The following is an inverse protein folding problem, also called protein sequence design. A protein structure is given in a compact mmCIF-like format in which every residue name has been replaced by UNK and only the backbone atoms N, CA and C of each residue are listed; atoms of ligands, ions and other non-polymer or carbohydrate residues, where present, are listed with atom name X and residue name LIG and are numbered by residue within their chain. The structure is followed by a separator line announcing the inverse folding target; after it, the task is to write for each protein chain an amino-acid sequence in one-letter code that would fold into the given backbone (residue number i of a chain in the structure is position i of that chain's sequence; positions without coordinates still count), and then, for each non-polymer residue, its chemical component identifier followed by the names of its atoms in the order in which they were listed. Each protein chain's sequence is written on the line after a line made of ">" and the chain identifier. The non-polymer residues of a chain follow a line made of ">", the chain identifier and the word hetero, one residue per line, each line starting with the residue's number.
data_IF_775921734477
#
_entry.id   IF_775921734477
#
_cell.length_a   1.000
_cell.length_b   1.000
_cell.length_c   1.000
_cell.angle_alpha   90.00
_cell.angle_beta   90.00
_cell.angle_gamma   90.00
#
_symmetry.space_group_name_H-M   'P 1'
#
loop_
_entity.id
_entity.type
_entity.pdbx_description
1 polymer ?
#
# COMPACT_ATOMS: atom_id res chain seq x y z
N UNK A 1 22.87 18.73 -3.32
CA UNK A 1 21.57 18.40 -3.53
C UNK A 1 20.52 17.77 -2.86
N UNK A 2 19.14 18.18 -2.81
CA UNK A 2 18.33 17.95 -1.86
C UNK A 2 17.41 16.16 -1.52
N UNK A 3 17.95 15.11 -1.01
CA UNK A 3 17.40 14.13 -0.90
C UNK A 3 16.14 13.89 -0.56
N UNK A 4 15.16 14.30 -1.79
CA UNK A 4 13.66 14.18 -1.44
C UNK A 4 13.21 12.85 -1.73
N UNK A 5 12.20 11.98 -0.69
CA UNK A 5 11.83 10.68 -1.47
C UNK A 5 10.16 10.88 -1.09
N UNK A 6 9.39 10.30 -1.50
CA UNK A 6 8.21 10.08 -2.44
C UNK A 6 7.39 8.84 -1.12
N UNK A 7 6.60 9.63 -0.91
CA UNK A 7 5.41 7.56 -0.21
C UNK A 7 4.36 8.25 -1.19
N UNK A 8 3.39 7.03 -1.06
CA UNK A 8 2.34 6.80 -1.59
C UNK A 8 1.54 5.39 -0.80
N UNK A 9 0.64 5.32 -1.34
CA UNK A 9 -0.57 3.89 -0.90
C UNK A 9 -0.30 3.29 -1.84
N UNK A 10 -0.89 1.85 -1.87
CA UNK A 10 -1.42 1.43 -2.76
C UNK A 10 -2.59 0.83 -3.50
N UNK A 11 -3.24 2.30 -3.34
CA UNK A 11 -4.59 2.84 -4.53
C UNK A 11 -3.68 3.56 -5.43
N UNK A 12 -2.36 3.98 -5.85
CA UNK A 12 -1.66 4.77 -6.27
C UNK A 12 -1.57 3.51 -7.95
N UNK A 13 -1.68 2.25 -7.51
CA UNK A 13 -1.26 0.94 -8.62
C UNK A 13 -0.35 1.12 -9.05
N UNK A 14 0.63 1.19 -8.48
CA UNK A 14 2.36 1.29 -9.33
C UNK A 14 2.70 -0.13 -10.18
N UNK A 15 3.05 0.05 -10.96
CA UNK A 15 4.08 -1.33 -11.11
C UNK A 15 5.27 -0.91 -10.52
N UNK A 16 6.03 -2.31 -10.16
CA UNK A 16 7.47 -2.81 -9.34
C UNK A 16 7.93 -1.88 -9.79
N UNK A 17 8.54 -1.92 -11.06
CA UNK A 17 9.31 -1.59 -12.17
C UNK A 17 9.54 -0.26 -11.67
N UNK A 18 8.40 0.23 -11.75
CA UNK A 18 8.54 2.55 -11.42
C UNK A 18 8.85 2.75 -9.78
N UNK A 19 8.24 1.41 -9.45
CA UNK A 19 8.80 1.75 -7.64
C UNK A 19 10.04 1.86 -7.65
N UNK A 20 10.36 0.62 -7.44
CA UNK A 20 11.59 0.12 -7.87
C UNK A 20 12.86 1.07 -8.11
N UNK A 21 12.10 1.75 -9.56
CA UNK A 21 13.33 2.77 -10.63
C UNK A 21 13.36 4.37 -9.89
N UNK A 22 12.29 5.05 -9.12
CA UNK A 22 12.04 5.94 -8.63
C UNK A 22 12.65 5.90 -7.35
N UNK A 23 12.58 4.88 -6.60
CA UNK A 23 12.79 4.96 -5.16
C UNK A 23 11.29 5.35 -4.17
N UNK A 24 10.15 4.67 -4.77
CA UNK A 24 9.10 4.96 -4.01
C UNK A 24 8.96 4.13 -2.86
N UNK A 25 8.05 4.73 -1.78
CA UNK A 25 8.14 3.99 -0.54
C UNK A 25 6.19 3.70 -0.73
N UNK A 26 5.60 2.51 -0.96
CA UNK A 26 4.48 1.95 -0.95
C UNK A 26 3.93 1.71 0.28
N UNK A 27 2.89 2.40 1.53
CA UNK A 27 2.28 1.85 2.32
C UNK A 27 1.17 0.95 1.80
N UNK A 28 1.22 -0.53 2.10
CA UNK A 28 0.18 -1.29 1.70
C UNK A 28 -1.19 -0.72 2.33
N UNK A 29 -2.28 -0.53 1.52
CA UNK A 29 -3.93 -1.03 2.49
C UNK A 29 -3.80 -3.03 2.87
N UNK A 30 -5.15 -2.79 3.72
CA UNK A 30 -5.54 -4.13 4.14
C UNK A 30 -6.53 -4.26 3.42
N UNK A 31 -7.06 -5.47 2.82
CA UNK A 31 -8.46 -5.88 2.17
C UNK A 31 -8.97 -6.85 3.11
N UNK A 32 -10.25 -6.49 3.88
CA UNK A 32 -10.60 -7.24 4.98
C UNK A 32 -11.94 -8.46 4.29
N UNK A 33 -11.30 -9.35 4.92
CA UNK A 33 -12.57 -10.04 3.92
C UNK A 33 -13.23 -11.22 5.66
N UNK A 34 -14.63 -11.05 5.88
CA UNK A 34 -15.08 -11.30 6.72
C UNK A 34 -14.71 -11.16 8.31
N UNK A 35 -13.76 -11.58 8.75
CA UNK A 35 -13.17 -11.57 9.93
C UNK A 35 -11.32 -11.34 10.09
N UNK A 36 -11.14 -12.09 8.52
CA UNK A 36 -9.76 -11.70 8.13
C UNK A 36 -8.94 -10.29 7.73
N UNK A 37 -8.29 -9.62 7.89
CA UNK A 37 -7.25 -8.68 7.20
C UNK A 37 -6.31 -9.26 6.76
N UNK A 38 -6.47 -9.04 5.21
CA UNK A 38 -4.64 -9.66 4.57
C UNK A 38 -4.53 -8.43 4.21
N UNK A 39 -3.19 -8.24 4.08
CA UNK A 39 -1.95 -6.90 3.58
C UNK A 39 -2.40 -6.93 2.00
N UNK A 40 -2.93 -5.43 1.16
CA UNK A 40 -2.82 -5.67 -0.38
C UNK A 40 -1.27 -5.96 -0.71
N UNK A 41 -1.57 -6.68 -1.78
CA UNK A 41 -0.35 -7.27 -3.08
C UNK A 41 -0.67 -8.28 -3.77
N UNK A 42 0.43 -8.90 -4.47
CA UNK A 42 -0.09 -9.77 -5.46
C UNK A 42 -0.67 -10.53 -5.64
N UNK A 43 -0.72 -11.22 -4.99
CA UNK A 43 -1.35 -12.57 -3.87
C UNK A 43 -3.10 -12.46 -4.23
N UNK A 44 -3.49 -11.51 -3.61
CA UNK A 44 -4.90 -10.94 -3.95
C UNK A 44 -5.81 -10.30 -5.36
N UNK A 45 -4.56 -10.13 -6.21
CA UNK A 45 -5.12 -10.12 -7.43
C UNK A 45 -5.04 -11.14 -8.07
N UNK A 46 -5.14 -12.60 -7.81
CA UNK A 46 -5.10 -13.80 -8.22
C UNK A 46 -6.94 -14.15 -8.63
N UNK A 47 -7.03 -15.06 -10.23
CA UNK A 47 -7.96 -15.12 -10.03
C UNK A 47 -8.72 -16.28 -9.27
N UNK A 48 -7.85 -17.31 -8.26
CA UNK A 48 -8.45 -17.77 -7.02
C UNK A 48 -9.07 -17.04 -5.93
N UNK A 49 -8.28 -16.10 -5.77
CA UNK A 49 -8.92 -15.23 -4.42
C UNK A 49 -10.27 -14.70 -5.23
N UNK A 50 -10.80 -14.18 -6.17
CA UNK A 50 -11.42 -13.27 -6.89
C UNK A 50 -12.62 -14.27 -6.67
N UNK A 51 -12.41 -15.81 -7.39
CA UNK A 51 -13.51 -16.93 -7.43
C UNK A 51 -14.10 -17.15 -5.87
N UNK A 52 -13.01 -17.30 -4.74
CA UNK A 52 -13.09 -17.41 -3.51
C UNK A 52 -14.73 -16.47 -2.62
N UNK A 53 -13.89 -14.98 -3.47
CA UNK A 53 -14.84 -14.20 -3.55
C UNK A 53 -16.12 -14.06 -3.86
N UNK A 54 -16.27 -14.79 -5.31
CA UNK A 54 -17.56 -14.74 -5.31
C UNK A 54 -18.24 -15.79 -4.79
N UNK A 55 -18.08 -16.44 -4.51
CA UNK A 55 -18.57 -18.13 -4.26
C UNK A 55 -18.81 -17.63 -2.61
N UNK A 56 -18.30 -16.86 -1.50
CA UNK A 56 -18.96 -16.83 -0.57
C UNK A 56 -19.43 -15.29 -0.72
N UNK A 57 -20.59 -15.27 0.27
CA UNK A 57 -21.42 -13.71 0.32
C UNK A 57 -20.72 -12.72 1.02
N UNK A 58 -19.24 -13.28 0.94
CA UNK A 58 -18.58 -12.14 2.20
C UNK A 58 -17.99 -11.07 1.14
N UNK A 59 -18.35 -10.01 1.04
CA UNK A 59 -17.63 -8.49 1.19
C UNK A 59 -16.56 -8.17 1.09
N UNK A 60 -15.26 -8.10 0.45
CA UNK A 60 -14.34 -7.51 0.78
C UNK A 60 -14.17 -5.94 0.96
N UNK A 61 -13.67 -5.75 1.93
CA UNK A 61 -13.95 -4.12 2.31
C UNK A 61 -12.12 -3.67 1.97
N UNK A 62 -12.19 -2.66 1.73
CA UNK A 62 -10.61 -2.34 1.72
C UNK A 62 -10.56 -1.39 3.29
N UNK A 63 -9.15 -1.41 3.83
CA UNK A 63 -8.89 -0.79 5.29
C UNK A 63 -7.78 0.05 4.58
N UNK A 64 -7.90 1.80 4.52
CA UNK A 64 -6.78 2.50 4.49
C UNK A 64 -6.09 1.93 5.95
N UNK A 65 -4.24 2.78 4.88
CA UNK A 65 -3.28 2.47 6.17
C UNK A 65 -3.11 3.20 7.54
N UNK A 66 -3.42 2.68 8.31
CA UNK A 66 -2.99 3.87 10.19
C UNK A 66 -2.25 4.73 9.75
N UNK A 67 -2.57 5.89 10.38
CA UNK A 67 -1.34 7.08 11.12
C UNK A 67 0.47 6.59 11.21
N UNK A 68 -0.30 5.12 12.06
CA UNK A 68 1.14 4.08 12.76
C UNK A 68 1.90 4.43 11.47
N UNK A 69 1.39 3.20 10.63
CA UNK A 69 1.77 2.53 9.45
C UNK A 69 2.41 3.92 8.60
N UNK A 70 2.02 4.54 8.19
CA UNK A 70 2.80 6.04 7.36
C UNK A 70 4.02 6.63 8.33
N UNK A 71 3.63 7.10 9.78
CA UNK A 71 4.46 7.45 10.78
C UNK A 71 6.08 6.37 10.65
N UNK A 72 5.90 5.02 10.81
CA UNK A 72 6.80 3.79 10.33
C UNK A 72 7.52 4.10 9.36
N UNK A 73 6.60 4.40 8.29
CA UNK A 73 7.23 4.52 6.97
C UNK A 73 7.94 6.28 6.52
N UNK A 74 7.16 7.15 7.46
CA UNK A 74 8.51 8.71 7.64
C UNK A 74 9.40 8.40 8.41
N UNK A 75 9.41 7.78 9.38
CA UNK A 75 10.68 7.52 10.46
C UNK A 75 11.85 6.68 9.81
N UNK A 76 11.41 5.44 9.03
CA UNK A 76 12.32 5.19 8.35
C UNK A 76 12.98 6.23 7.44
N UNK A 77 12.38 6.84 6.47
CA UNK A 77 13.27 7.92 5.41
C UNK A 77 13.56 9.08 5.97
N UNK A 78 13.07 9.99 7.03
CA UNK A 78 13.92 10.43 7.42
C UNK A 78 15.39 10.54 8.32
N UNK A 79 15.83 9.63 8.40
CA UNK A 79 17.21 8.87 9.10
C UNK A 79 17.94 9.32 7.77
N UNK A 80 17.43 9.08 6.41
CA UNK A 80 18.18 8.84 4.96
C UNK A 80 17.81 10.44 4.28
N UNK A 81 16.84 11.20 4.12
CA UNK A 81 16.31 11.68 2.99
C UNK A 81 15.81 13.42 4.06
N UNK A 82 16.28 14.48 3.71
CA UNK A 82 15.98 15.47 3.93
C UNK A 82 14.59 16.11 3.89
N UNK A 83 13.46 15.79 2.80
CA UNK A 83 12.53 16.31 2.07
C UNK A 83 11.39 14.27 2.37
N UNK A 84 10.34 14.61 2.54
CA UNK A 84 9.40 13.64 2.03
C UNK A 84 7.94 14.21 1.24
N UNK A 85 7.72 13.71 0.29
CA UNK A 85 6.50 14.33 -0.45
C UNK A 85 5.46 12.70 -0.20
N UNK A 86 4.48 13.07 0.05
CA UNK A 86 3.20 11.74 0.42
C UNK A 86 2.10 12.67 -0.42
N UNK A 87 2.08 11.39 -0.86
CA UNK A 87 0.72 11.72 -2.07
C UNK A 87 -0.16 10.19 -2.07
N UNK A 88 -1.54 10.85 -1.62
CA UNK A 88 -2.64 9.71 -1.00
C UNK A 88 -4.01 9.92 -2.57
N UNK A 89 -4.72 8.78 -2.44
CA UNK A 89 -5.87 9.00 -2.88
C UNK A 89 -6.84 10.14 -2.05
N UNK A 90 -7.45 11.05 -2.80
CA UNK A 90 -8.70 12.19 -2.53
C UNK A 90 -9.74 11.15 -1.57
#
# INVERSE_FOLDING_TARGET
>A
MSNARIVTDSSADLSSEAVEELGITVVPLGIRVGRETLVEGPGLRSIGFHRRMARNDTVAIAVPPTARQFADAYGQLARQASRIVSIHLS
#
